data_IF_385747000900
#
_entry.id   IF_385747000900
#
_cell.length_a   1.000
_cell.length_b   1.000
_cell.length_c   1.000
_cell.angle_alpha   90.00
_cell.angle_beta   90.00
_cell.angle_gamma   90.00
#
_symmetry.space_group_name_H-M   'P 1'
#
loop_
_entity.id
_entity.type
_entity.pdbx_description
1 polymer ?
#
# COMPACT_ATOMS: atom_id res chain seq x y z
N UNK A 1 -14.33 2.27 4.72
CA UNK A 1 -13.60 1.14 4.56
C UNK A 1 -12.31 0.80 5.70
N UNK A 2 -12.95 -0.29 6.18
CA UNK A 2 -11.57 -0.97 6.98
C UNK A 2 -10.73 -2.54 6.60
N UNK A 3 -9.88 -3.20 6.98
CA UNK A 3 -9.05 -3.88 7.44
C UNK A 3 -10.03 -5.09 8.54
N UNK A 4 -10.08 -6.17 7.95
CA UNK A 4 -10.65 -7.03 8.58
C UNK A 4 -9.64 -8.57 8.61
N UNK A 5 -9.97 -9.45 10.10
CA UNK A 5 -9.54 -10.69 9.76
C UNK A 5 -10.03 -11.70 9.04
N UNK A 6 -9.02 -12.67 7.70
CA UNK A 6 -9.94 -13.68 7.05
C UNK A 6 -9.71 -14.37 7.61
N UNK A 7 -8.74 -15.00 9.17
CA UNK A 7 -9.17 -15.79 9.47
C UNK A 7 -8.58 -15.69 11.26
N UNK A 8 -9.00 -16.33 12.26
CA UNK A 8 -8.55 -15.89 13.80
C UNK A 8 -6.90 -15.79 13.63
N UNK A 9 -6.69 -14.78 14.30
CA UNK A 9 -5.35 -14.52 14.40
C UNK A 9 -4.97 -14.40 16.02
N UNK A 10 -3.63 -14.97 16.47
CA UNK A 10 -3.60 -15.63 18.17
C UNK A 10 -2.91 -13.93 18.54
N UNK A 11 -3.38 -13.60 19.43
CA UNK A 11 -2.20 -12.44 21.05
C UNK A 11 -0.69 -12.86 20.20
N UNK A 12 -0.61 -11.53 19.73
CA UNK A 12 1.14 -11.47 19.99
C UNK A 12 1.73 -12.10 18.36
N UNK A 13 0.58 -12.55 17.88
CA UNK A 13 1.12 -12.94 15.79
C UNK A 13 0.77 -11.63 15.25
N UNK A 14 2.27 -11.57 14.11
CA UNK A 14 2.48 -10.61 13.36
C UNK A 14 1.53 -10.72 12.37
N UNK A 15 0.70 -9.98 12.14
CA UNK A 15 -0.29 -9.61 11.07
C UNK A 15 0.14 -9.45 9.63
N UNK A 16 1.09 -8.39 9.53
CA UNK A 16 1.54 -7.57 8.52
C UNK A 16 2.86 -6.88 8.35
N UNK A 17 4.17 -7.11 7.38
CA UNK A 17 4.72 -6.72 7.46
C UNK A 17 4.72 -5.72 6.51
N UNK A 18 5.15 -4.55 6.30
CA UNK A 18 5.10 -3.63 5.27
C UNK A 18 6.23 -2.35 5.27
N UNK A 19 6.65 -2.09 4.10
CA UNK A 19 7.22 -0.73 4.05
C UNK A 19 6.52 0.60 3.71
N UNK A 20 7.03 1.73 4.50
CA UNK A 20 6.75 3.22 4.62
C UNK A 20 7.43 4.16 3.40
N UNK A 21 6.42 4.75 2.78
CA UNK A 21 6.69 5.85 1.75
C UNK A 21 6.73 7.46 2.26
N UNK A 22 7.62 8.06 2.98
CA UNK A 22 7.87 9.45 3.19
C UNK A 22 7.25 10.08 2.03
N UNK A 23 6.08 11.37 1.86
CA UNK A 23 5.84 12.04 1.10
C UNK A 23 5.89 13.53 1.56
N UNK A 24 6.14 14.24 0.51
CA UNK A 24 6.26 15.85 1.00
C UNK A 24 5.00 16.32 1.07
N UNK A 25 4.26 16.16 1.64
CA UNK A 25 2.73 16.53 1.96
C UNK A 25 2.54 16.98 3.90
N UNK A 26 1.76 18.07 4.54
CA UNK A 26 1.34 18.05 5.37
C UNK A 26 0.29 16.84 6.23
N UNK A 27 0.78 16.27 6.76
CA UNK A 27 -0.43 15.06 7.34
C UNK A 27 -1.47 15.79 8.12
N UNK A 28 -0.90 16.99 8.67
CA UNK A 28 -2.62 17.59 9.81
C UNK A 28 -3.57 17.84 8.97
N UNK A 29 -3.50 17.85 7.89
CA UNK A 29 -4.71 18.21 6.76
C UNK A 29 -5.42 17.16 5.95
N UNK A 30 -4.44 15.99 6.05
CA UNK A 30 -4.59 14.95 5.25
C UNK A 30 -5.03 12.95 5.56
N UNK A 31 -6.20 12.93 6.41
CA UNK A 31 -6.55 11.30 7.24
C UNK A 31 -5.65 10.49 6.51
N UNK A 32 -5.06 10.28 5.44
CA UNK A 32 -4.93 9.60 5.17
C UNK A 32 -3.46 8.72 4.53
N UNK A 33 -2.30 9.95 5.60
CA UNK A 33 -1.02 9.44 6.32
C UNK A 33 -1.06 8.97 7.49
N UNK A 34 0.04 8.50 7.69
CA UNK A 34 1.12 8.33 9.09
C UNK A 34 1.39 9.14 9.51
N UNK A 35 2.17 9.52 10.77
CA UNK A 35 2.99 10.62 11.44
C UNK A 35 4.31 9.53 11.58
N UNK A 36 5.74 9.64 10.94
CA UNK A 36 6.26 8.44 10.47
C UNK A 36 7.86 9.40 10.96
N UNK A 37 8.10 9.76 12.56
CA UNK A 37 9.01 10.43 12.85
C UNK A 37 8.86 10.54 14.73
N UNK A 38 9.88 10.48 15.36
CA UNK A 38 9.82 10.33 16.78
C UNK A 38 9.64 11.91 17.42
N UNK A 39 9.70 12.87 16.45
CA UNK A 39 9.86 14.66 17.04
C UNK A 39 9.69 15.03 15.72
N UNK A 40 10.32 16.67 15.94
CA UNK A 40 10.16 17.85 14.88
C UNK A 40 11.18 17.46 13.99
N UNK A 41 11.49 18.04 12.67
CA UNK A 41 9.68 18.04 11.75
C UNK A 41 9.47 16.85 11.78
N UNK A 42 7.87 16.81 11.78
CA UNK A 42 6.86 15.59 11.41
C UNK A 42 7.49 15.49 9.88
N UNK A 43 7.58 13.92 10.12
CA UNK A 43 7.25 13.56 8.72
C UNK A 43 6.23 12.82 9.16
N UNK A 44 5.76 12.26 7.44
CA UNK A 44 4.49 12.15 6.94
C UNK A 44 4.57 10.74 5.93
N UNK A 45 4.06 9.49 6.11
CA UNK A 45 4.32 8.32 4.91
C UNK A 45 2.60 7.95 4.88
N UNK A 46 2.68 7.12 3.82
CA UNK A 46 1.56 6.36 2.95
C UNK A 46 2.34 4.67 3.66
N UNK A 47 1.25 3.67 4.24
CA UNK A 47 2.08 2.49 4.27
C UNK A 47 1.55 1.31 2.82
N UNK A 48 2.22 0.22 2.88
CA UNK A 48 2.26 -1.06 2.28
C UNK A 48 1.10 -1.74 2.32
N UNK A 49 0.45 -2.57 1.46
CA UNK A 49 -0.49 -3.54 2.09
C UNK A 49 -1.64 -3.14 2.50
N UNK A 50 -2.57 -3.25 3.54
CA UNK A 50 -3.88 -3.14 3.82
C UNK A 50 -3.70 -1.81 5.35
N UNK A 51 -2.71 -1.77 5.81
CA UNK A 51 -1.85 -0.80 6.81
C UNK A 51 -2.95 0.69 6.61
N UNK A 52 -3.11 1.20 5.47
CA UNK A 52 -3.78 2.75 5.32
C UNK A 52 -5.15 2.40 5.41
N UNK A 53 -5.67 1.32 5.98
CA UNK A 53 -7.34 1.11 5.84
C UNK A 53 -7.82 0.66 7.20
N UNK A 54 -6.37 0.31 8.07
CA UNK A 54 -6.78 0.43 9.41
C UNK A 54 -7.34 1.11 10.23
N UNK A 55 -8.52 1.19 11.10
CA UNK A 55 -9.83 1.96 11.37
C UNK A 55 -9.37 2.48 13.48
N UNK A 56 -9.16 3.55 13.88
CA UNK A 56 -9.55 3.95 15.21
C UNK A 56 -10.15 3.19 15.89
N UNK A 57 -9.82 2.94 16.96
CA UNK A 57 -10.55 2.12 18.03
C UNK A 57 -10.28 2.36 19.60
N UNK A 58 -11.20 2.77 20.32
CA UNK A 58 -11.14 2.85 21.96
C UNK A 58 -10.43 2.24 22.68
N UNK A 59 -10.35 0.59 21.84
CA UNK A 59 -10.28 -0.56 22.20
C UNK A 59 -9.47 -1.31 20.95
N UNK A 60 -8.09 -1.02 21.02
CA UNK A 60 -7.65 -1.56 19.24
C UNK A 60 -7.26 -2.93 20.00
N UNK A 61 -7.31 -3.73 18.69
CA UNK A 61 -7.03 -4.57 18.62
C UNK A 61 -5.77 -5.08 17.87
N UNK A 62 -4.74 -4.45 17.57
CA UNK A 62 -3.81 -4.49 16.80
C UNK A 62 -2.42 -3.30 17.45
N UNK A 63 -1.08 -3.60 17.45
CA UNK A 63 -0.16 -2.27 17.27
C UNK A 63 0.69 -2.21 16.20
N UNK A 64 1.26 -1.08 15.83
CA UNK A 64 2.15 -0.93 14.77
C UNK A 64 3.34 -0.59 15.45
N UNK A 65 4.25 -1.78 15.02
CA UNK A 65 5.82 -1.67 15.92
C UNK A 65 6.22 -0.94 14.08
N UNK A 66 7.14 -0.15 14.58
CA UNK A 66 7.69 1.25 13.75
C UNK A 66 9.33 0.83 13.32
N UNK A 67 9.69 0.86 12.08
CA UNK A 67 11.07 0.91 12.36
C UNK A 67 11.51 2.11 11.36
N UNK A 68 12.19 3.09 11.93
CA UNK A 68 11.86 4.39 11.14
C UNK A 68 13.36 4.33 10.12
N UNK A 69 14.34 3.63 10.97
CA UNK A 69 15.67 3.55 10.55
C UNK A 69 15.48 2.88 8.42
N UNK A 70 14.44 1.77 8.78
CA UNK A 70 14.63 0.33 7.98
C UNK A 70 13.29 1.34 6.87
N UNK A 71 12.28 2.39 7.07
CA UNK A 71 11.08 2.75 6.61
C UNK A 71 10.18 1.45 6.47
N UNK A 72 9.90 0.77 7.89
CA UNK A 72 9.15 -0.38 8.04
C UNK A 72 8.72 -0.73 9.12
N UNK A 73 7.47 -1.35 9.10
CA UNK A 73 6.30 -1.49 10.04
C UNK A 73 5.79 -3.34 10.39
N UNK A 74 6.03 -3.55 11.44
CA UNK A 74 5.09 -4.76 11.34
C UNK A 74 4.08 -4.49 12.52
N UNK A 75 2.38 -5.24 12.16
CA UNK A 75 1.74 -4.65 12.83
C UNK A 75 1.27 -6.15 13.64
N UNK A 76 0.98 -6.30 14.74
CA UNK A 76 0.89 -6.99 15.73
C UNK A 76 -0.65 -7.34 16.43
N UNK A 77 -1.11 -8.56 16.76
CA UNK A 77 -2.50 -8.43 17.30
C UNK A 77 -1.78 -8.37 18.76
N UNK A 78 -2.82 -7.37 19.48
CA UNK A 78 -2.58 -7.60 21.35
C UNK A 78 -3.54 -8.36 21.76
N UNK A 79 -4.61 -9.01 21.58
CA UNK A 79 -4.95 -9.88 21.38
C UNK A 79 -5.66 -11.10 20.93
N UNK A 80 -6.48 -12.33 21.28
CA UNK A 80 -7.15 -13.39 20.34
C UNK A 80 -7.94 -12.33 19.46
N UNK A 81 -7.94 -12.63 17.92
CA UNK A 81 -8.76 -11.63 17.19
C UNK A 81 -9.97 -12.59 16.42
N UNK A 82 -11.06 -12.50 16.04
CA UNK A 82 -12.10 -13.92 15.81
C UNK A 82 -11.61 -13.27 13.78
N UNK A 83 -12.35 -14.36 13.10
CA UNK A 83 -12.23 -14.22 11.81
C UNK A 83 -13.56 -13.14 11.51
N UNK A 84 -13.35 -12.17 10.18
CA UNK A 84 -14.50 -11.37 9.98
C UNK A 84 -14.28 -9.88 11.07
N UNK A 85 -13.56 -10.25 12.04
CA UNK A 85 -12.94 -8.99 13.13
C UNK A 85 -12.46 -7.90 12.20
N UNK A 86 -12.67 -6.22 12.48
CA UNK A 86 -12.19 -5.71 11.72
C UNK A 86 -11.04 -5.38 12.55
N UNK A 87 -9.65 -5.09 12.14
CA UNK A 87 -8.36 -4.60 12.48
C UNK A 87 -7.81 -3.13 12.95
N UNK A 88 -7.95 -2.59 13.81
CA UNK A 88 -7.95 -1.71 14.34
C UNK A 88 -6.80 -1.25 15.39
N UNK A 89 -6.27 0.44 15.33
CA UNK A 89 -5.16 0.50 16.09
C UNK A 89 -5.60 1.96 16.88
N UNK A 90 -4.29 2.03 17.58
CA UNK A 90 -4.78 3.41 18.18
C UNK A 90 -3.83 4.64 17.22
N UNK A 91 -4.46 6.12 16.69
CA UNK A 91 -3.35 6.69 16.02
C UNK A 91 -3.08 7.88 17.07
N UNK A 92 -1.94 7.75 17.55
CA UNK A 92 -1.06 8.36 18.26
C UNK A 92 -1.34 10.20 18.20
N UNK A 93 -1.48 10.31 16.96
CA UNK A 93 -1.74 11.78 15.98
C UNK A 93 -2.98 12.23 16.18
N UNK A 94 -4.13 11.29 16.65
CA UNK A 94 -5.35 12.21 17.00
C UNK A 94 -5.50 12.73 17.53
N UNK A 95 -5.16 12.67 19.15
CA UNK A 95 -5.27 13.64 19.80
C UNK A 95 -5.06 14.88 19.20
N UNK A 96 -3.68 15.45 18.00
CA UNK A 96 -3.18 16.53 18.02
C UNK A 96 -3.63 17.14 15.96
N UNK A 97 -3.85 16.00 15.59
CA UNK A 97 -4.04 16.31 13.89
C UNK A 97 -5.30 17.10 13.78
N UNK A 98 -5.73 18.39 13.05
CA UNK A 98 -6.56 19.27 12.75
C UNK A 98 -7.31 18.36 12.18
N UNK A 99 -6.99 17.23 11.14
CA UNK A 99 -7.92 16.32 9.89
C UNK A 99 -8.70 15.22 11.02
N UNK A 100 -8.33 15.01 12.06
CA UNK A 100 -8.59 14.27 13.57
C UNK A 100 -9.80 15.07 14.97
N UNK A 101 -10.06 15.82 14.24
CA UNK A 101 -10.95 16.52 15.53
C UNK A 101 -11.97 15.45 16.42
N UNK A 102 -12.68 15.33 15.37
CA UNK A 102 -13.78 14.00 15.57
C UNK A 102 -13.14 12.61 16.15
N UNK A 103 -11.84 12.38 16.09
CA UNK A 103 -11.33 11.05 16.91
C UNK A 103 -10.46 11.61 18.05
N UNK A 104 -10.30 12.94 18.42
CA UNK A 104 -9.75 13.15 19.38
C UNK A 104 -9.99 12.67 21.00
N UNK A 105 -11.07 12.30 21.42
CA UNK A 105 -12.18 11.95 22.53
C UNK A 105 -11.76 10.25 22.37
N UNK A 106 -11.75 9.88 21.45
CA UNK A 106 -11.70 8.35 21.08
C UNK A 106 -10.04 8.49 21.68
N UNK A 107 -8.90 9.14 20.81
CA UNK A 107 -7.77 9.19 20.94
C UNK A 107 -7.17 9.14 22.33
N UNK A 108 -7.92 10.07 23.15
CA UNK A 108 -7.43 10.41 24.67
C UNK A 108 -7.71 9.29 25.76
N UNK A 109 -9.15 9.05 25.35
CA UNK A 109 -9.72 7.81 26.16
C UNK A 109 -8.74 6.71 26.41
N UNK A 110 -8.02 6.21 24.78
CA UNK A 110 -7.39 4.59 24.52
C UNK A 110 -6.00 4.98 25.26
N UNK A 111 -5.58 6.52 24.87
CA UNK A 111 -3.96 6.37 25.49
C UNK A 111 -4.13 6.64 27.29
N UNK A 112 -5.40 6.76 27.49
CA UNK A 112 -5.45 6.97 29.44
C UNK A 112 -5.25 5.66 29.24
N UNK A 113 -6.33 4.69 29.02
CA UNK A 113 -5.89 3.08 29.52
C UNK A 113 -4.59 2.50 29.21
N UNK A 114 -4.15 2.86 27.76
CA UNK A 114 -2.62 2.01 27.73
C UNK A 114 -2.06 2.54 28.69
N UNK A 115 -1.79 3.46 29.72
CA UNK A 115 -0.55 4.17 30.31
C UNK A 115 -1.07 3.86 31.99
N UNK A 116 -0.13 3.08 32.40
CA UNK A 116 0.74 3.23 33.79
C UNK A 116 2.24 2.70 33.44
N UNK A 117 2.61 1.91 32.16
CA UNK A 117 3.76 0.87 31.97
C UNK A 117 3.75 1.10 30.53
N UNK A 118 4.53 1.49 29.95
CA UNK A 118 5.26 1.73 28.57
C UNK A 118 5.56 -0.05 27.82
N UNK A 119 5.03 0.34 26.50
CA UNK A 119 5.17 -1.02 25.89
C UNK A 119 5.53 -2.86 26.25
N UNK A 120 4.72 -3.04 27.12
CA UNK A 120 5.28 -3.92 27.59
C UNK A 120 5.33 -5.18 26.75
N UNK A 121 6.16 -5.86 26.38
CA UNK A 121 6.92 -6.99 25.13
C UNK A 121 4.93 -7.62 25.50
N UNK A 122 5.12 -7.89 24.14
CA UNK A 122 3.77 -8.46 23.55
C UNK A 122 3.83 -9.93 23.83
N UNK A 123 3.60 -10.76 24.94
CA UNK A 123 3.68 -12.41 25.07
C UNK A 123 4.10 -12.70 23.29
N UNK A 124 4.72 -13.81 22.84
CA UNK A 124 5.47 -14.57 22.01
C UNK A 124 3.92 -15.42 21.46
N UNK A 125 3.28 -15.39 20.00
CA UNK A 125 1.97 -16.08 19.73
C UNK A 125 1.67 -17.45 20.25
N UNK A 126 0.65 -17.62 21.21
CA UNK A 126 0.89 -18.67 21.86
C UNK A 126 0.16 -19.89 21.18
N UNK A 127 -0.17 -19.66 19.62
CA UNK A 127 -0.56 -21.00 18.70
C UNK A 127 0.48 -20.22 17.12
N UNK A 128 0.65 -21.42 16.72
CA UNK A 128 0.87 -20.79 14.87
C UNK A 128 -0.32 -20.30 14.24
N UNK A 129 0.13 -19.42 13.60
CA UNK A 129 -1.01 -19.03 12.39
C UNK A 129 -1.80 -19.97 11.94
N UNK A 130 -3.27 -19.47 11.94
CA UNK A 130 -4.16 -20.25 10.86
C UNK A 130 -3.73 -20.24 9.55
N UNK A 131 -4.19 -21.51 9.21
CA UNK A 131 -3.75 -21.68 8.12
C UNK A 131 -4.99 -20.99 7.06
N UNK A 132 -4.46 -19.85 5.78
CA UNK A 132 -5.63 -19.18 4.65
C UNK A 132 -6.14 -20.43 4.22
N UNK A 133 -7.53 -19.97 4.19
CA UNK A 133 -8.67 -20.80 3.40
C UNK A 133 -8.05 -20.63 2.04
N UNK A 134 -8.66 -22.19 1.18
CA UNK A 134 -8.43 -22.09 -0.03
C UNK A 134 -9.74 -21.14 -0.87
N UNK A 135 -9.62 -20.94 -2.17
CA UNK A 135 -10.56 -20.46 -3.23
C UNK A 135 -9.96 -18.23 -2.47
N UNK A 136 -11.13 -18.12 -3.27
CA UNK A 136 -10.93 -16.43 -3.75
C UNK A 136 -10.79 -15.51 -2.23
N UNK A 137 -10.11 -14.46 -2.48
CA UNK A 137 -9.81 -13.50 -1.51
C UNK A 137 -10.97 -12.89 -1.21
N UNK A 138 -11.58 -12.66 -0.24
CA UNK A 138 -12.87 -11.63 0.20
C UNK A 138 -12.58 -10.40 0.03
N UNK A 139 -13.52 -9.20 -0.16
CA UNK A 139 -13.33 -7.86 -0.06
C UNK A 139 -12.57 -7.16 -1.49
N UNK A 140 -11.99 -5.64 -0.94
CA UNK A 140 -11.62 -5.06 -2.58
C UNK A 140 -10.28 -5.35 -2.33
N UNK A 141 -9.35 -5.52 -2.15
CA UNK A 141 -8.09 -5.97 -1.86
C UNK A 141 -7.60 -7.27 -2.30
N UNK A 142 -7.20 -7.94 -2.84
CA UNK A 142 -6.16 -9.45 -3.38
C UNK A 142 -4.92 -8.79 -4.11
N UNK A 143 -3.76 -9.76 -2.87
CA UNK A 143 -1.99 -9.93 -3.51
C UNK A 143 -1.33 -10.92 -3.06
N UNK A 144 -2.86 -11.78 -3.12
CA UNK A 144 -2.11 -13.37 -2.26
C UNK A 144 -1.33 -13.98 -3.51
N UNK A 145 -1.04 -13.31 -5.10
CA UNK A 145 -0.38 -13.97 -5.72
C UNK A 145 1.47 -13.05 -6.22
N UNK A 146 1.12 -12.03 -4.96
CA UNK A 146 2.36 -11.19 -5.18
C UNK A 146 3.06 -11.40 -3.67
N UNK A 147 4.63 -11.32 -3.70
CA UNK A 147 5.43 -10.63 -2.31
C UNK A 147 6.03 -9.81 -2.76
N UNK A 148 6.77 -8.79 -1.38
CA UNK A 148 7.74 -7.93 -1.61
C UNK A 148 9.08 -8.19 -1.10
N UNK A 149 9.96 -8.40 -1.84
CA UNK A 149 11.19 -8.37 -1.36
C UNK A 149 12.42 -6.97 -2.05
N UNK A 150 13.35 -7.30 -1.36
CA UNK A 150 14.99 -6.03 -2.04
C UNK A 150 14.91 -6.40 -3.20
N UNK A 151 15.06 -5.39 -4.36
CA UNK A 151 15.14 -5.40 -5.86
C UNK A 151 16.73 -5.00 -6.38
N UNK A 152 16.83 -5.02 -7.60
CA UNK A 152 18.42 -4.98 -7.62
C UNK A 152 18.52 -3.18 -7.80
N UNK A 153 17.63 -2.10 -7.34
CA UNK A 153 17.99 -0.82 -7.58
C UNK A 153 18.00 -0.47 -5.94
N UNK A 154 18.46 -1.31 -5.20
CA UNK A 154 18.48 -1.04 -3.67
C UNK A 154 17.34 -0.39 -3.32
N UNK A 155 16.29 -0.53 -3.99
CA UNK A 155 14.58 -0.73 -2.93
C UNK A 155 14.24 -1.69 -2.98
N UNK A 156 12.99 -1.73 -3.26
CA UNK A 156 12.02 -3.28 -3.13
C UNK A 156 10.85 -3.23 -4.40
N UNK A 157 10.93 -4.53 -5.22
CA UNK A 157 10.29 -4.60 -6.17
C UNK A 157 8.90 -6.02 -5.63
N UNK A 158 8.17 -5.67 -6.19
CA UNK A 158 6.71 -6.87 -6.59
C UNK A 158 7.41 -7.78 -6.93
N UNK A 159 7.13 -9.19 -6.69
CA UNK A 159 7.49 -10.29 -7.37
C UNK A 159 6.28 -11.74 -6.97
N UNK A 160 6.63 -12.45 -8.23
CA UNK A 160 5.33 -13.31 -8.35
C UNK A 160 5.75 -14.34 -7.24
N UNK A 161 4.84 -14.88 -6.78
CA UNK A 161 4.58 -16.08 -5.55
C UNK A 161 4.42 -17.49 -5.92
N UNK A 162 3.96 -17.25 -7.37
CA UNK A 162 3.44 -18.33 -7.93
C UNK A 162 3.91 -18.11 -9.85
N UNK A 163 3.62 -19.27 -10.51
CA UNK A 163 3.34 -18.87 -11.87
C UNK A 163 2.27 -18.74 -12.04
N UNK A 164 2.15 -17.74 -12.81
CA UNK A 164 1.14 -16.76 -13.52
C UNK A 164 0.63 -16.63 -15.01
N UNK A 165 -0.18 -17.27 -15.24
CA UNK A 165 -0.55 -16.42 -17.08
C UNK A 165 -1.14 -15.71 -17.97
N UNK A 166 -1.00 -15.40 -18.99
CA UNK A 166 -1.55 -14.04 -19.37
C UNK A 166 -3.03 -13.87 -19.36
N UNK A 167 -3.04 -12.92 -19.14
CA UNK A 167 -4.66 -12.07 -18.94
C UNK A 167 -5.36 -12.67 -17.58
N UNK A 168 -4.21 -13.60 -16.68
CA UNK A 168 -4.41 -13.67 -15.34
C UNK A 168 -4.47 -12.32 -14.05
N UNK A 169 -5.84 -11.93 -13.57
CA UNK A 169 -5.53 -11.19 -12.72
C UNK A 169 -4.06 -11.42 -11.41
N UNK A 170 -3.61 -10.60 -11.31
CA UNK A 170 -2.36 -10.81 -9.89
C UNK A 170 -2.76 -10.10 -8.79
N UNK A 171 -3.10 -8.97 -9.07
CA UNK A 171 -3.44 -8.09 -8.21
C UNK A 171 -4.85 -7.13 -8.21
N UNK A 172 -5.30 -7.02 -7.56
CA UNK A 172 -7.14 -5.74 -7.30
C UNK A 172 -6.73 -5.25 -5.63
N UNK A 173 -6.89 -3.84 -5.88
CA UNK A 173 -6.68 -2.55 -5.06
C UNK A 173 -7.36 -1.61 -4.94
N UNK A 174 -7.45 -0.91 -4.25
CA UNK A 174 -7.93 0.51 -4.02
C UNK A 174 -7.05 1.41 -3.62
N UNK A 175 -7.61 3.10 -3.90
CA UNK A 175 -6.52 4.00 -3.61
C UNK A 175 -6.43 5.15 -2.48
N UNK A 176 -5.71 6.02 -2.47
CA UNK A 176 -6.65 6.84 -1.41
C UNK A 176 -5.67 8.36 -2.17
N UNK A 177 -6.74 9.07 -2.41
CA UNK A 177 -6.50 10.26 -3.33
C UNK A 177 -5.39 11.00 -2.57
N UNK A 178 -4.75 11.78 -2.43
CA UNK A 178 -3.71 12.55 -1.69
C UNK A 178 -3.15 13.85 -2.47
N UNK A 179 -3.41 14.68 -1.09
CA UNK A 179 -3.19 16.32 -1.49
C UNK A 179 -1.72 16.48 -1.68
N UNK A 180 -0.81 15.93 -2.55
CA UNK A 180 0.56 15.81 -2.70
C UNK A 180 0.70 16.29 -4.08
N UNK A 181 2.01 16.97 -4.56
CA UNK A 181 2.57 17.14 -5.76
C UNK A 181 3.45 15.65 -6.16
N UNK A 182 2.53 15.16 -7.06
CA UNK A 182 3.14 14.15 -8.03
C UNK A 182 4.33 14.63 -8.83
N UNK A 183 4.49 15.63 -8.98
CA UNK A 183 6.02 16.05 -9.57
C UNK A 183 7.00 15.58 -8.98
N UNK A 184 6.91 15.63 -7.41
CA UNK A 184 7.79 16.08 -5.97
C UNK A 184 8.00 14.35 -5.50
N UNK A 185 7.10 13.48 -6.36
CA UNK A 185 7.25 12.18 -5.98
C UNK A 185 7.28 11.05 -6.26
N UNK A 186 7.94 9.82 -6.35
CA UNK A 186 8.21 9.01 -7.09
C UNK A 186 7.23 7.62 -6.68
N UNK A 187 6.48 7.93 -5.23
CA UNK A 187 5.93 7.09 -4.44
C UNK A 187 4.37 6.93 -4.89
N UNK A 188 3.84 8.48 -5.99
CA UNK A 188 2.31 8.59 -6.20
C UNK A 188 1.72 7.87 -7.30
N UNK A 189 0.72 7.58 -7.82
CA UNK A 189 0.40 7.09 -9.23
C UNK A 189 -0.61 8.72 -9.78
N UNK A 190 -0.17 9.31 -11.20
CA UNK A 190 -1.61 9.93 -11.80
C UNK A 190 -2.51 9.30 -11.05
N UNK A 191 -3.88 9.93 -11.05
CA UNK A 191 -5.14 9.51 -10.45
C UNK A 191 -6.65 10.40 -11.05
N UNK A 192 -6.37 10.60 -12.68
CA UNK A 192 -6.87 10.88 -13.26
C UNK A 192 -6.86 11.17 -14.84
N UNK A 193 -7.59 11.33 -15.74
CA UNK A 193 -7.24 11.47 -16.80
C UNK A 193 -6.82 12.46 -17.61
N UNK A 194 -7.37 13.73 -16.83
CA UNK A 194 -6.89 15.17 -17.15
C UNK A 194 -6.78 16.53 -16.33
N UNK A 195 -6.60 17.67 -16.70
CA UNK A 195 -6.59 18.13 -15.38
C UNK A 195 -8.10 18.90 -14.63
N UNK A 196 -7.38 19.39 -13.31
CA UNK A 196 -5.93 19.11 -12.30
C UNK A 196 -5.68 17.77 -12.05
N UNK A 197 -4.97 17.03 -12.38
CA UNK A 197 -4.58 16.18 -11.87
C UNK A 197 -4.59 16.08 -10.39
N UNK A 198 -4.77 14.79 -10.59
CA UNK A 198 -4.94 13.85 -9.25
C UNK A 198 -4.00 12.93 -8.64
N UNK A 199 -3.81 12.50 -7.65
CA UNK A 199 -2.30 11.80 -6.84
C UNK A 199 -2.61 10.92 -6.13
N UNK A 200 -2.57 9.65 -6.49
CA UNK A 200 -2.99 8.57 -5.31
C UNK A 200 -2.05 7.80 -4.70
N UNK A 201 -1.91 7.49 -3.34
CA UNK A 201 -1.24 6.09 -2.95
C UNK A 201 -1.79 5.00 -3.14
N UNK A 202 -1.55 3.80 -3.97
CA UNK A 202 -2.06 2.43 -4.04
C UNK A 202 -2.60 1.50 -2.46
N UNK A 203 -3.05 0.40 -2.58
CA UNK A 203 -2.78 -0.61 -1.72
C UNK A 203 -1.83 -1.84 -1.93
N UNK A 204 -2.01 -2.50 -0.70
CA UNK A 204 -1.41 -3.96 -1.97
C UNK A 204 0.25 -3.71 -2.03
N UNK A 205 0.63 -4.25 -2.87
CA UNK A 205 2.11 -4.61 -3.29
C UNK A 205 2.13 -3.37 -4.97
N UNK A 206 1.04 -2.62 -5.10
CA UNK A 206 0.86 -1.58 -6.35
C UNK A 206 2.18 -1.13 -6.38
N UNK A 207 2.65 -0.29 -5.06
CA UNK A 207 3.75 0.63 -4.95
C UNK A 207 5.36 0.19 -4.99
N UNK A 208 5.24 -0.97 -5.22
CA UNK A 208 6.25 -1.92 -5.40
C UNK A 208 6.46 -2.43 -6.98
N UNK A 209 5.49 -1.76 -8.16
CA UNK A 209 5.84 -2.59 -9.80
C UNK A 209 6.87 -1.65 -9.92
N UNK A 210 8.05 -2.04 -10.03
CA UNK A 210 9.23 -1.78 -10.68
C UNK A 210 9.21 -1.33 -12.43
N UNK A 211 9.56 -0.20 -13.10
CA UNK A 211 9.44 0.22 -14.37
C UNK A 211 10.07 -0.95 -15.17
N UNK A 212 9.89 -0.80 -16.15
CA UNK A 212 10.55 -1.73 -17.24
C UNK A 212 10.03 -1.66 -19.04
N UNK A 213 11.42 -1.76 -19.53
CA UNK A 213 11.02 -1.53 -20.81
C UNK A 213 9.99 -2.83 -21.34
N UNK A 214 10.63 -3.75 -20.93
CA UNK A 214 9.18 -5.21 -21.56
C UNK A 214 8.60 -5.46 -20.33
N UNK A 215 7.76 -4.70 -20.07
CA UNK A 215 6.72 -4.70 -18.87
C UNK A 215 5.91 -5.93 -18.67
N UNK A 216 6.12 -6.81 -17.43
CA UNK A 216 5.10 -8.39 -17.84
C UNK A 216 3.72 -7.96 -16.99
N UNK A 217 3.27 -6.92 -16.52
CA UNK A 217 1.86 -6.58 -16.10
C UNK A 217 1.30 -5.28 -17.02
N UNK A 218 0.64 -5.08 -16.72
CA UNK A 218 -0.78 -4.17 -17.09
C UNK A 218 -1.74 -3.35 -15.95
N UNK A 219 -1.51 -2.49 -15.50
CA UNK A 219 -2.62 -1.50 -14.42
C UNK A 219 -4.23 -1.36 -15.36
N UNK A 220 -5.08 -1.69 -15.02
CA UNK A 220 -6.36 -0.77 -15.29
C UNK A 220 -6.96 -0.31 -14.29
N UNK A 221 -7.04 1.20 -13.98
CA UNK A 221 -7.60 1.98 -13.35
C UNK A 221 -9.37 2.07 -13.69
N UNK A 222 -9.85 2.29 -12.48
CA UNK A 222 -11.44 2.31 -12.41
C UNK A 222 -11.60 3.77 -11.28
N UNK A 223 -11.30 5.21 -12.41
CA UNK A 223 -10.73 6.05 -11.30
C UNK A 223 -12.06 6.59 -10.49
N UNK A 224 -13.28 6.52 -11.03
CA UNK A 224 -14.70 6.42 -10.18
C UNK A 224 -14.79 6.04 -8.78
N UNK A 225 -14.21 4.52 -9.03
CA UNK A 225 -14.87 3.86 -8.19
C UNK A 225 -13.35 3.22 -7.34
N UNK A 226 -12.90 4.53 -7.24
CA UNK A 226 -11.02 4.77 -6.88
C UNK A 226 -10.29 3.43 -6.28
N UNK A 227 -10.53 2.48 -7.21
CA UNK A 227 -9.92 1.08 -7.01
C UNK A 227 -9.18 0.84 -8.74
N UNK A 228 -8.26 -0.19 -8.77
CA UNK A 228 -7.72 -0.63 -9.68
C UNK A 228 -7.25 -2.62 -9.57
N UNK A 229 -7.06 -2.69 -11.28
CA UNK A 229 -6.25 -4.02 -10.81
C UNK A 229 -5.15 -4.08 -12.06
N UNK A 230 -4.31 -5.26 -11.51
CA UNK A 230 -3.36 -5.58 -12.32
C UNK A 230 -3.47 -6.53 -12.56
N UNK A 231 -2.94 -7.05 -14.72
CA UNK A 231 -2.75 -8.40 -15.16
C UNK A 231 -1.72 -8.58 -15.72
N UNK A 232 -1.65 -9.90 -15.97
CA UNK A 232 -0.04 -10.45 -16.70
C UNK A 232 -0.33 -9.99 -17.75
N UNK A 233 0.41 -9.41 -18.51
CA UNK A 233 0.95 -9.46 -20.21
C UNK A 233 1.16 -10.39 -20.56
N UNK A 234 1.74 -11.41 -20.04
CA UNK A 234 2.40 -12.56 -20.55
C UNK A 234 2.20 -13.23 -19.38
N UNK A 235 2.45 -14.74 -19.69
CA UNK A 235 2.96 -15.85 -19.08
C UNK A 235 4.33 -15.18 -17.74
N UNK A 236 4.22 -15.37 -16.65
CA UNK A 236 4.75 -14.64 -15.20
C UNK A 236 5.66 -16.14 -14.77
N UNK A 237 7.31 -16.64 -14.46
CA UNK A 237 7.40 -17.27 -13.82
C UNK A 237 7.56 -17.53 -12.48
N UNK A 238 7.43 -17.91 -11.14
CA UNK A 238 7.30 -17.58 -10.19
C UNK A 238 8.54 -17.20 -9.60
N UNK A 239 8.45 -16.57 -8.69
CA UNK A 239 9.71 -14.99 -8.40
C UNK A 239 10.16 -14.24 -9.39
N UNK A 240 9.94 -14.28 -10.36
CA UNK A 240 9.71 -13.78 -11.37
C UNK A 240 8.86 -11.72 -10.73
N UNK A 241 10.45 -10.94 -11.26
CA UNK A 241 9.77 -9.51 -11.02
C UNK A 241 9.13 -9.19 -11.73
N UNK A 242 7.50 -8.27 -11.02
CA UNK A 242 6.11 -7.87 -11.79
C UNK A 242 6.42 -6.46 -11.74
N UNK A 243 6.41 -6.04 -13.12
CA UNK A 243 7.06 -4.68 -13.92
C UNK A 243 6.24 -4.28 -14.43
N UNK A 244 5.56 -2.79 -14.73
CA UNK A 244 4.82 -2.29 -15.72
C UNK A 244 5.59 -1.07 -16.33
N UNK A 245 4.90 -0.03 -17.31
CA UNK A 245 5.48 1.06 -17.52
C UNK A 245 5.11 2.66 -17.18
N UNK A 246 5.39 3.12 -16.26
CA UNK A 246 5.45 4.57 -15.57
C UNK A 246 5.03 5.62 -16.91
N UNK A 247 3.80 5.32 -17.79
CA UNK A 247 3.36 6.21 -18.86
C UNK A 247 3.39 7.76 -18.25
N UNK A 248 3.33 8.16 -16.73
CA UNK A 248 3.75 9.47 -16.65
C UNK A 248 5.14 10.15 -16.23
N UNK A 249 5.99 8.93 -16.55
CA UNK A 249 7.39 9.14 -16.28
C UNK A 249 7.69 10.11 -18.25
N UNK A 250 6.69 10.21 -18.94
CA UNK A 250 7.36 11.19 -20.09
C UNK A 250 6.64 12.57 -19.80
N UNK A 251 6.24 12.94 -19.16
CA UNK A 251 6.02 14.18 -18.33
C UNK A 251 6.77 14.85 -16.35
N UNK A 252 6.34 14.13 -16.17
CA UNK A 252 6.65 14.27 -14.51
C UNK A 252 8.54 14.27 -14.46
N UNK A 253 8.44 15.73 -13.43
CA UNK A 253 9.71 15.73 -13.01
C UNK A 253 10.76 14.69 -12.24
N UNK A 254 10.19 13.97 -11.52
CA UNK A 254 10.96 12.83 -10.88
C UNK A 254 10.72 11.44 -11.40
N UNK A 255 10.95 11.83 -12.31
CA UNK A 255 11.12 10.58 -13.44
C UNK A 255 11.65 10.88 -14.84
N UNK A 256 12.78 12.14 -15.01
CA UNK A 256 13.39 12.63 -16.09
C UNK A 256 14.08 11.47 -16.68
N UNK A 257 15.00 10.55 -15.39
CA UNK A 257 15.63 9.89 -16.02
C UNK A 257 14.95 8.44 -16.62
N UNK A 258 13.71 8.32 -16.79
CA UNK A 258 12.55 7.00 -16.39
C UNK A 258 12.01 7.63 -18.27
N UNK A 259 12.12 9.02 -18.38
CA UNK A 259 11.50 9.60 -19.29
C UNK A 259 11.89 8.69 -21.03
N UNK A 260 13.38 8.34 -21.53
CA UNK A 260 13.80 7.82 -23.12
C UNK A 260 12.97 6.89 -23.04
N UNK A 261 12.72 5.83 -21.54
CA UNK A 261 12.73 4.41 -21.47
C UNK A 261 10.66 4.59 -21.69
N UNK A 262 10.33 5.33 -21.37
CA UNK A 262 8.79 5.65 -21.92
C UNK A 262 8.20 6.07 -23.03
N UNK A 263 8.84 6.79 -23.63
CA UNK A 263 8.57 7.53 -24.74
C UNK A 263 8.78 6.15 -25.73
N UNK A 264 10.21 5.33 -25.47
CA UNK A 264 10.40 4.08 -26.63
C UNK A 264 9.54 3.11 -26.45
N UNK A 265 8.87 2.80 -24.90
CA UNK A 265 7.77 2.28 -25.12
C UNK A 265 6.33 2.06 -25.90
N UNK A 266 5.98 3.69 -25.29
CA UNK A 266 4.86 4.40 -26.59
C UNK A 266 4.87 4.09 -27.69
N UNK A 267 5.87 4.56 -28.28
CA UNK A 267 6.57 4.43 -29.58
C UNK A 267 6.15 2.81 -30.38
N UNK A 268 6.35 1.87 -29.91
CA UNK A 268 6.81 0.67 -29.66
C UNK A 268 5.21 -0.21 -30.07
N UNK A 269 4.41 0.16 -28.55
CA UNK A 269 2.79 0.01 -28.81
C UNK A 269 1.87 0.82 -29.71
N UNK A 270 2.25 1.88 -30.01
CA UNK A 270 2.02 2.18 -31.59
C UNK A 270 1.91 1.63 -32.93
N UNK A 271 3.24 1.10 -32.76
CA UNK A 271 3.76 0.54 -34.40
C UNK A 271 2.79 -0.76 -33.75
N UNK A 272 2.88 -1.12 -32.78
CA UNK A 272 1.94 -2.29 -33.16
C UNK A 272 0.44 -2.23 -33.14
N UNK A 273 -0.34 -1.44 -32.34
CA UNK A 273 -1.62 -0.75 -32.69
C UNK A 273 -1.85 -0.38 -33.95
N UNK A 274 -1.08 0.29 -34.85
CA UNK A 274 -1.17 0.75 -36.37
C UNK A 274 -1.61 -0.43 -37.29
N UNK A 275 -1.77 -2.09 -36.55
CA UNK A 275 -2.48 -2.68 -37.46
C UNK A 275 -3.86 -2.92 -36.79
N UNK A 276 -4.48 -2.11 -36.29
CA UNK A 276 -6.30 -2.15 -36.02
C UNK A 276 -6.31 -2.63 -34.32
N UNK A 277 -6.92 -1.04 -33.96
CA UNK A 277 -7.44 -0.53 -31.87
C UNK A 277 -6.87 -0.36 -31.77
N UNK A 278 -7.27 1.22 -30.86
CA UNK A 278 -6.62 1.80 -30.30
C UNK A 278 -7.14 1.57 -28.48
N UNK A 279 -6.12 1.49 -27.73
CA UNK A 279 -6.59 1.74 -26.19
C UNK A 279 -6.16 2.95 -25.63
N UNK A 280 -6.61 3.77 -25.34
CA UNK A 280 -6.51 5.09 -24.53
C UNK A 280 -7.59 5.17 -23.25
#
# INVERSE_FOLDING_TARGET
MGAFARVPIAAGEVIEKGIVRVLPLDGNDCPFVFTWSEGEPRQWASGSGASVFYNMAEDPNTDMKRDFKNNSFEIVANRDIAADEELTHVYISATWRKCFTDLKPIAETAYIKKNPKGHKDLPAPSKPPAALPEGPVPGTVDMSKVYVKPDAWGGHGAFAKQAIKKGDLIERGIVRVLPVDGNESPFVFTWSEGEPRKWASGSGASVFYNMSEDPNTHMTRYFDEERFEIHAARDIEKDEELTHVYISATWRKCFEDLKPMAEAYLKKQEAAQGGGCSIL
#
